data_IF_633340274034
#
_entry.id   IF_633340274034
#
_cell.length_a   1.000
_cell.length_b   1.000
_cell.length_c   1.000
_cell.angle_alpha   90.00
_cell.angle_beta   90.00
_cell.angle_gamma   90.00
#
_symmetry.space_group_name_H-M   'P 1'
#
loop_
_entity.id
_entity.type
_entity.pdbx_description
1 polymer ?
#
# COMPACT_ATOMS: atom_id res chain seq x y z
N UNK A 1 9.86 -5.29 -23.53
CA UNK A 1 9.75 -6.85 -23.43
C UNK A 1 9.24 -7.18 -22.03
N UNK A 2 8.64 -7.55 -21.74
CA UNK A 2 8.54 -7.92 -20.05
C UNK A 2 8.69 -9.39 -19.82
N UNK A 3 10.05 -9.83 -19.27
CA UNK A 3 10.50 -10.77 -18.84
C UNK A 3 9.69 -11.87 -17.51
N UNK A 4 8.97 -12.68 -17.35
CA UNK A 4 8.43 -13.15 -16.32
C UNK A 4 9.40 -14.43 -16.16
N UNK A 5 10.04 -14.15 -14.79
CA UNK A 5 10.93 -15.39 -14.53
C UNK A 5 10.30 -16.30 -13.13
N UNK A 6 9.60 -17.27 -14.17
CA UNK A 6 8.94 -17.72 -12.98
C UNK A 6 9.48 -18.91 -12.24
N UNK A 7 9.63 -18.02 -10.45
CA UNK A 7 10.26 -18.05 -9.75
C UNK A 7 9.33 -18.84 -8.83
N UNK A 8 9.58 -19.72 -8.10
CA UNK A 8 8.77 -20.40 -6.62
C UNK A 8 8.38 -19.37 -5.69
N UNK A 9 8.17 -18.21 -6.45
CA UNK A 9 7.86 -17.09 -5.41
C UNK A 9 6.15 -16.49 -5.93
N UNK A 10 5.59 -16.44 -4.79
CA UNK A 10 3.89 -16.08 -4.87
C UNK A 10 3.83 -14.25 -4.98
N UNK A 11 5.05 -14.00 -5.30
CA UNK A 11 5.52 -12.61 -6.17
C UNK A 11 6.18 -12.39 -7.62
N UNK A 12 5.85 -10.44 -8.26
CA UNK A 12 6.38 -10.66 -9.11
C UNK A 12 7.18 -9.21 -9.01
N UNK A 13 8.63 -8.95 -9.81
CA UNK A 13 8.37 -7.66 -9.46
C UNK A 13 8.68 -6.68 -11.12
N UNK A 14 8.69 -6.13 -10.57
CA UNK A 14 8.58 -4.54 -12.17
C UNK A 14 9.93 -3.75 -11.19
N UNK A 15 10.63 -4.20 -12.67
CA UNK A 15 12.05 -3.20 -12.23
C UNK A 15 12.51 -2.18 -13.41
N UNK A 16 12.85 -1.41 -13.38
CA UNK A 16 13.50 0.06 -14.00
C UNK A 16 15.11 0.30 -14.09
N UNK A 17 16.07 -0.44 -14.61
CA UNK A 17 16.96 -0.37 -14.24
C UNK A 17 17.98 0.62 -15.28
N UNK A 18 17.60 1.12 -16.62
CA UNK A 18 18.00 1.65 -17.24
C UNK A 18 18.46 2.98 -17.31
N UNK A 19 19.55 3.63 -16.78
CA UNK A 19 19.95 5.24 -16.92
C UNK A 19 18.59 5.80 -17.69
N UNK A 20 18.35 5.38 -19.27
CA UNK A 20 17.75 6.20 -20.24
C UNK A 20 16.26 6.01 -19.96
N UNK A 21 15.60 4.99 -19.06
CA UNK A 21 14.40 5.06 -18.50
C UNK A 21 13.98 5.39 -17.17
N UNK A 22 15.10 5.57 -16.32
CA UNK A 22 15.04 6.57 -15.32
C UNK A 22 14.86 7.51 -15.49
N UNK A 23 15.88 8.32 -16.19
CA UNK A 23 15.61 9.57 -16.83
C UNK A 23 14.50 10.38 -17.64
N UNK A 24 14.25 9.48 -18.90
CA UNK A 24 13.23 10.05 -19.30
C UNK A 24 12.08 9.72 -18.84
N UNK A 25 11.59 9.06 -18.13
CA UNK A 25 10.59 8.31 -17.40
C UNK A 25 10.31 8.36 -16.23
N UNK A 26 11.18 7.84 -15.07
CA UNK A 26 10.48 7.58 -13.55
C UNK A 26 11.38 8.99 -13.15
N UNK A 27 12.00 9.48 -13.20
CA UNK A 27 12.76 10.78 -12.21
C UNK A 27 10.92 11.92 -12.93
N UNK A 28 11.29 12.26 -14.49
CA UNK A 28 9.83 13.36 -14.53
C UNK A 28 8.48 13.28 -14.26
N UNK A 29 8.50 11.60 -13.84
CA UNK A 29 6.94 11.42 -13.14
C UNK A 29 6.90 11.53 -11.95
N UNK A 30 8.39 11.11 -10.52
CA UNK A 30 8.16 11.91 -9.64
C UNK A 30 8.41 12.92 -8.75
N UNK A 31 8.95 13.68 -9.99
CA UNK A 31 8.82 15.15 -10.24
C UNK A 31 7.49 15.50 -9.88
N UNK A 32 6.95 15.21 -10.76
CA UNK A 32 5.86 15.90 -11.19
C UNK A 32 4.40 15.74 -9.99
N UNK A 33 4.78 13.85 -9.72
CA UNK A 33 3.71 13.49 -8.77
C UNK A 33 4.57 13.24 -7.66
N UNK A 34 5.31 13.58 -6.80
CA UNK A 34 5.59 13.53 -5.54
C UNK A 34 5.38 12.55 -4.51
N UNK A 35 5.94 11.63 -3.89
CA UNK A 35 6.01 10.35 -2.72
C UNK A 35 5.69 11.71 -1.80
N UNK A 36 4.68 10.98 -0.86
CA UNK A 36 4.00 11.54 0.19
C UNK A 36 5.19 11.13 1.97
N UNK A 37 5.18 10.06 1.62
CA UNK A 37 5.73 8.95 2.62
C UNK A 37 7.41 9.62 2.77
N UNK A 38 7.86 8.92 3.99
CA UNK A 38 9.75 9.02 3.77
C UNK A 38 10.28 8.70 2.81
N UNK A 39 9.53 7.78 1.86
CA UNK A 39 10.07 7.20 0.64
C UNK A 39 11.09 8.54 -0.49
N UNK A 40 10.05 9.59 -0.01
CA UNK A 40 10.65 10.74 -0.96
C UNK A 40 11.67 11.27 -1.24
N UNK A 41 12.10 10.96 0.43
CA UNK A 41 13.69 11.36 0.73
C UNK A 41 15.15 10.40 -0.15
N UNK A 42 14.02 9.14 0.03
CA UNK A 42 14.65 8.17 -0.75
C UNK A 42 14.98 8.48 -2.37
N UNK A 43 13.71 8.87 -2.73
CA UNK A 43 13.33 9.52 -4.36
C UNK A 43 14.88 10.65 -4.73
N UNK A 44 14.28 11.53 -3.53
CA UNK A 44 15.82 12.86 -4.10
C UNK A 44 17.09 12.44 -3.67
N UNK A 45 17.21 11.09 -2.93
CA UNK A 45 18.94 11.30 -3.14
C UNK A 45 19.01 10.26 -4.27
N UNK A 46 18.17 9.48 -4.83
CA UNK A 46 18.37 8.18 -5.79
C UNK A 46 18.56 8.92 -6.67
N UNK A 47 17.17 9.97 -7.37
CA UNK A 47 17.43 10.93 -8.38
C UNK A 47 18.84 11.74 -8.13
N UNK A 48 19.57 12.84 -7.48
CA UNK A 48 20.91 13.06 -7.54
C UNK A 48 21.68 11.65 -7.47
N UNK A 49 21.88 10.68 -7.49
CA UNK A 49 22.57 9.59 -7.96
C UNK A 49 22.51 9.48 -9.36
N UNK A 50 21.46 8.91 -10.09
CA UNK A 50 21.29 9.52 -11.36
C UNK A 50 21.50 10.03 -12.27
N UNK A 51 21.90 11.65 -11.86
CA UNK A 51 21.62 12.89 -12.13
C UNK A 51 23.73 12.18 -12.35
N UNK A 52 24.27 12.31 -11.26
CA UNK A 52 25.38 11.80 -10.88
C UNK A 52 26.45 11.01 -12.28
N UNK A 53 24.82 9.82 -12.70
CA UNK A 53 25.83 8.93 -13.89
C UNK A 53 25.44 9.35 -15.08
N UNK A 54 24.16 10.41 -15.30
CA UNK A 54 23.90 10.74 -16.46
C UNK A 54 25.25 11.63 -16.79
N UNK A 55 25.83 12.42 -16.29
CA UNK A 55 27.01 13.30 -16.21
C UNK A 55 28.06 12.70 -16.32
N UNK A 56 28.01 11.11 -16.04
CA UNK A 56 29.77 10.10 -15.91
C UNK A 56 30.49 10.32 -15.12
N UNK A 57 30.34 11.41 -13.76
CA UNK A 57 30.58 11.84 -12.78
C UNK A 57 30.87 10.39 -11.70
N UNK A 58 30.62 9.42 -11.54
CA UNK A 58 31.10 8.20 -10.99
C UNK A 58 32.17 7.82 -12.05
N UNK A 59 32.19 8.00 -13.00
CA UNK A 59 33.59 7.48 -13.57
C UNK A 59 35.24 7.94 -12.74
N UNK A 60 35.19 8.81 -12.01
CA UNK A 60 35.92 9.28 -10.89
C UNK A 60 35.91 9.13 -9.70
N UNK A 61 37.33 8.64 -8.63
CA UNK A 61 36.91 8.36 -7.39
C UNK A 61 35.91 9.65 -6.49
N UNK A 62 36.38 10.63 -6.76
CA UNK A 62 35.50 11.61 -5.95
C UNK A 62 33.80 11.60 -7.04
N UNK A 63 33.46 11.36 -7.58
CA UNK A 63 32.22 10.72 -7.94
C UNK A 63 31.63 9.34 -7.48
N UNK A 64 32.64 9.00 -7.46
CA UNK A 64 31.87 7.36 -6.62
C UNK A 64 31.91 7.72 -5.29
N UNK A 65 32.96 8.58 -4.47
CA UNK A 65 32.52 8.81 -2.81
C UNK A 65 31.36 9.77 -2.95
N UNK A 66 31.06 10.80 -4.06
CA UNK A 66 29.47 11.27 -3.41
C UNK A 66 28.67 10.42 -4.05
N UNK A 67 28.90 9.47 -4.49
CA UNK A 67 27.64 8.54 -4.47
C UNK A 67 27.48 7.73 -3.51
N UNK A 68 28.54 7.15 -2.75
CA UNK A 68 28.24 7.00 -1.63
C UNK A 68 28.01 7.36 -0.43
N UNK A 69 28.56 8.88 -0.28
CA UNK A 69 27.60 9.47 0.51
C UNK A 69 26.76 9.79 0.52
N UNK A 70 25.54 9.62 -0.72
CA UNK A 70 24.48 9.63 -1.16
C UNK A 70 23.96 8.62 -0.88
N UNK A 71 24.13 7.35 -0.84
CA UNK A 71 23.76 5.87 -0.85
C UNK A 71 23.91 5.54 0.79
N UNK A 72 24.76 5.95 1.72
CA UNK A 72 24.68 6.22 2.70
C UNK A 72 23.85 6.75 3.67
N UNK A 73 22.83 7.32 3.10
CA UNK A 73 21.33 8.01 3.47
C UNK A 73 20.26 7.58 3.08
N UNK A 74 20.52 6.41 2.34
CA UNK A 74 19.09 6.01 1.27
C UNK A 74 19.13 4.51 2.32
N UNK A 75 17.55 4.17 2.01
CA UNK A 75 17.14 3.14 2.41
C UNK A 75 18.08 2.82 3.62
N UNK A 76 18.68 1.74 3.67
CA UNK A 76 18.92 0.78 4.79
C UNK A 76 20.70 1.11 4.74
N UNK A 77 20.86 2.52 4.50
CA UNK A 77 22.30 2.70 4.18
C UNK A 77 23.89 1.89 3.52
N UNK A 78 24.98 2.07 3.64
CA UNK A 78 25.89 1.17 3.36
C UNK A 78 26.24 -0.24 3.99
N UNK A 79 26.55 -1.20 2.82
CA UNK A 79 26.82 -2.28 3.41
C UNK A 79 28.32 -2.51 3.77
N UNK A 80 28.84 -3.71 4.58
CA UNK A 80 30.00 -3.87 5.76
C UNK A 80 31.59 -3.39 4.44
N UNK A 81 31.13 -4.10 3.80
CA UNK A 81 32.19 -3.80 2.79
C UNK A 81 32.47 -2.76 1.52
N UNK A 82 31.15 -1.82 1.67
CA UNK A 82 31.35 -0.42 1.32
C UNK A 82 31.81 0.52 2.19
N UNK A 83 31.51 -0.21 4.01
CA UNK A 83 32.00 0.90 5.19
C UNK A 83 33.32 0.82 4.50
N UNK A 84 34.22 -0.10 4.62
CA UNK A 84 35.63 -0.86 4.46
C UNK A 84 36.15 -0.07 3.38
N UNK A 85 35.26 0.15 2.03
CA UNK A 85 35.91 0.49 0.85
C UNK A 85 36.24 2.15 1.02
N UNK A 86 35.01 2.36 1.80
CA UNK A 86 34.75 3.66 2.04
C UNK A 86 35.06 5.15 3.21
N UNK A 87 36.00 4.59 4.16
CA UNK A 87 35.80 4.68 5.26
C UNK A 87 35.86 6.22 6.08
N UNK A 88 35.60 7.35 5.14
CA UNK A 88 35.93 8.54 5.31
C UNK A 88 34.32 9.13 4.86
N UNK A 89 33.56 8.24 5.10
CA UNK A 89 32.12 8.27 4.15
C UNK A 89 31.40 9.54 5.54
N UNK A 90 30.93 10.74 4.50
CA UNK A 90 29.89 11.03 5.18
C UNK A 90 28.38 11.48 4.78
N UNK A 91 27.44 10.78 5.71
CA UNK A 91 26.10 10.45 5.15
C UNK A 91 25.20 11.82 4.55
N UNK A 92 24.81 12.09 3.61
CA UNK A 92 24.01 13.22 2.48
C UNK A 92 22.77 13.42 3.69
N UNK A 93 22.83 14.70 4.12
CA UNK A 93 21.68 15.00 4.82
C UNK A 93 20.88 15.69 3.87
N UNK A 94 19.55 15.67 3.85
CA UNK A 94 18.44 16.44 2.86
C UNK A 94 17.84 17.23 4.42
N UNK A 95 17.53 18.98 3.72
CA UNK A 95 17.11 19.55 4.41
C UNK A 95 15.39 19.56 3.41
N UNK A 96 14.67 18.55 4.19
CA UNK A 96 13.63 18.63 3.91
C UNK A 96 12.87 19.47 5.31
N UNK A 97 12.41 20.45 4.52
CA UNK A 97 11.18 21.48 5.14
C UNK A 97 9.75 20.46 5.68
N UNK A 98 8.87 20.55 6.82
CA UNK A 98 8.35 19.81 6.78
C UNK A 98 7.05 19.52 6.19
N UNK A 99 7.03 19.62 4.92
CA UNK A 99 5.67 19.49 4.32
C UNK A 99 4.53 18.75 4.18
N UNK A 100 4.86 17.54 5.00
CA UNK A 100 3.56 17.16 5.85
C UNK A 100 2.87 18.18 6.75
N UNK A 101 2.57 19.43 7.02
CA UNK A 101 2.06 20.26 7.96
C UNK A 101 1.06 20.60 7.23
N UNK A 102 0.76 20.41 5.73
CA UNK A 102 -0.13 20.82 5.37
C UNK A 102 -0.99 20.54 3.99
N UNK A 103 -0.67 19.28 3.77
CA UNK A 103 -0.96 18.53 2.51
C UNK A 103 -2.52 18.18 3.05
N UNK A 104 -3.46 18.65 2.18
CA UNK A 104 -4.54 18.30 1.57
C UNK A 104 -4.34 16.87 0.66
N UNK A 105 -4.20 15.50 1.27
CA UNK A 105 -3.98 14.31 0.36
C UNK A 105 -4.71 14.33 -0.76
N UNK A 106 -4.53 13.76 -1.92
CA UNK A 106 -5.35 14.09 -3.24
C UNK A 106 -6.17 12.81 -3.02
N UNK A 107 -7.50 12.25 -2.73
CA UNK A 107 -8.01 11.53 -2.86
C UNK A 107 -7.32 10.46 -3.85
N UNK A 108 -7.13 10.06 -5.20
CA UNK A 108 -6.28 9.21 -5.90
C UNK A 108 -5.25 8.85 -5.63
N UNK A 109 -4.47 9.59 -4.70
CA UNK A 109 -2.84 9.03 -3.83
C UNK A 109 -3.67 8.15 -2.33
N UNK A 110 -4.53 9.02 -1.94
CA UNK A 110 -5.38 8.10 -0.83
C UNK A 110 -5.55 6.60 -1.06
N UNK A 111 -6.36 6.14 -2.52
CA UNK A 111 -6.62 5.18 -3.08
C UNK A 111 -5.46 4.23 -3.56
N UNK A 112 -4.70 4.73 -4.14
CA UNK A 112 -3.29 4.06 -4.36
C UNK A 112 -2.75 3.45 -3.43
N UNK A 113 -2.24 4.28 -2.19
CA UNK A 113 -1.92 4.17 -1.52
C UNK A 113 -2.63 2.97 -0.41
N UNK A 114 -3.70 3.02 -0.26
CA UNK A 114 -4.74 2.17 0.42
C UNK A 114 -4.56 0.86 -0.35
N UNK A 115 -4.42 0.98 -1.93
CA UNK A 115 -4.25 -0.25 -2.70
C UNK A 115 -3.22 -1.40 -1.75
N UNK A 116 -2.07 -0.47 -1.55
CA UNK A 116 -0.83 -0.90 -1.03
C UNK A 116 -1.31 -1.96 0.56
N UNK A 117 -1.43 -0.72 1.09
CA UNK A 117 -1.09 -0.45 2.49
C UNK A 117 -2.80 -0.75 3.49
N UNK A 118 -3.45 -0.83 2.71
CA UNK A 118 -4.71 -0.75 3.71
C UNK A 118 -5.70 -3.10 4.09
N UNK A 119 -5.93 -2.55 5.00
CA UNK A 119 -6.87 -3.84 5.46
C UNK A 119 -8.46 -3.47 5.27
N UNK A 120 -9.03 -4.71 4.69
CA UNK A 120 -10.39 -4.82 4.95
C UNK A 120 -10.97 -5.80 5.79
N UNK A 121 -11.17 -5.94 6.96
CA UNK A 121 -11.66 -7.45 7.77
C UNK A 121 -12.88 -7.14 8.52
N UNK A 122 -13.11 -8.12 8.29
CA UNK A 122 -14.24 -8.80 9.01
C UNK A 122 -14.01 -9.29 10.16
N UNK A 123 -14.10 -8.81 11.21
CA UNK A 123 -13.97 -9.38 12.82
C UNK A 123 -15.09 -10.58 13.52
N UNK A 124 -14.66 -11.66 13.79
CA UNK A 124 -16.24 -12.58 14.14
C UNK A 124 -15.17 -13.37 15.28
N UNK A 125 -16.18 -12.93 16.74
CA UNK A 125 -15.61 -13.63 17.70
C UNK A 125 -16.67 -14.29 18.61
N UNK A 126 -16.13 -14.95 19.68
CA UNK A 126 -17.28 -15.48 20.45
C UNK A 126 -17.69 -14.43 21.48
N UNK A 127 -19.00 -14.65 22.05
CA UNK A 127 -19.69 -14.11 22.02
C UNK A 127 -20.99 -14.15 23.03
N UNK A 128 -21.80 -13.70 24.22
CA UNK A 128 -22.67 -13.75 24.96
C UNK A 128 -24.02 -13.42 24.05
N UNK A 129 -24.25 -13.16 22.77
CA UNK A 129 -25.57 -12.81 22.56
C UNK A 129 -25.87 -14.31 21.59
N UNK A 130 -27.48 -14.04 21.17
CA UNK A 130 -28.61 -15.37 21.22
C UNK A 130 -27.55 -15.92 20.18
N UNK A 131 -27.10 -15.71 19.39
CA UNK A 131 -25.79 -16.43 18.20
C UNK A 131 -24.56 -17.34 18.79
N UNK A 132 -24.27 -16.32 20.22
CA UNK A 132 -23.09 -17.45 20.23
C UNK A 132 -21.80 -16.21 19.47
N UNK A 133 -22.37 -15.61 18.44
CA UNK A 133 -21.12 -14.88 17.93
C UNK A 133 -21.00 -13.20 18.07
N UNK A 134 -20.01 -12.35 18.02
CA UNK A 134 -20.41 -10.96 17.83
C UNK A 134 -19.35 -10.81 16.16
N UNK A 135 -20.28 -9.75 15.27
CA UNK A 135 -19.48 -9.18 14.74
C UNK A 135 -19.36 -8.09 14.09
N UNK A 136 -17.89 -7.38 13.78
CA UNK A 136 -17.61 -6.26 13.41
C UNK A 136 -16.24 -5.99 12.33
N UNK A 137 -16.54 -4.32 11.97
CA UNK A 137 -15.82 -4.21 10.98
C UNK A 137 -14.79 -3.43 11.40
N UNK A 138 -13.34 -3.33 10.82
CA UNK A 138 -11.80 -2.48 10.86
C UNK A 138 -11.65 -2.59 9.32
N UNK A 139 -11.58 -1.40 9.37
CA UNK A 139 -10.64 -0.76 7.70
C UNK A 139 -9.37 -0.20 8.55
N UNK A 140 -8.37 -0.46 7.99
CA UNK A 140 -7.41 -0.05 8.74
C UNK A 140 -6.06 0.14 7.09
N UNK A 141 -5.00 1.56 7.67
CA UNK A 141 -3.82 1.13 7.47
C UNK A 141 -2.49 1.25 7.90
N UNK A 142 -1.84 0.50 7.42
CA UNK A 142 -0.72 0.31 8.79
C UNK A 142 0.23 0.76 7.74
N UNK A 143 1.43 1.78 8.74
CA UNK A 143 2.51 1.66 7.93
C UNK A 143 3.80 1.81 9.10
N UNK A 144 4.89 1.64 8.67
CA UNK A 144 6.29 2.03 9.54
C UNK A 144 6.29 3.34 10.55
N UNK A 145 6.23 3.24 11.95
CA UNK A 145 6.23 4.45 12.82
C UNK A 145 7.25 5.79 12.46
N UNK A 146 7.86 6.13 11.08
CA UNK A 146 8.57 6.94 10.91
C UNK A 146 7.61 8.02 9.67
N UNK A 147 6.29 7.84 9.29
CA UNK A 147 5.32 8.19 8.65
C UNK A 147 3.90 8.13 9.75
N UNK A 148 4.04 8.21 10.95
CA UNK A 148 2.93 8.39 12.06
C UNK A 148 2.09 9.70 11.53
N UNK A 149 3.08 11.16 11.39
CA UNK A 149 2.15 12.30 11.18
C UNK A 149 1.42 11.56 9.69
N UNK A 150 1.91 11.06 8.78
CA UNK A 150 1.01 10.94 7.73
C UNK A 150 -0.25 10.01 8.21
N UNK A 151 -0.37 8.93 8.53
CA UNK A 151 -1.21 8.75 9.54
C UNK A 151 -2.20 9.36 10.14
N UNK A 152 -2.04 10.02 11.10
CA UNK A 152 -2.54 10.93 11.72
C UNK A 152 -2.96 12.31 10.74
N UNK A 153 -2.57 12.68 9.80
CA UNK A 153 -3.60 13.24 8.49
C UNK A 153 -4.68 12.46 8.22
N UNK A 154 -4.78 11.04 8.11
CA UNK A 154 -5.33 10.47 7.43
C UNK A 154 -6.93 10.40 8.43
N UNK A 155 -6.50 11.17 9.68
CA UNK A 155 -8.41 11.33 10.78
C UNK A 155 -8.65 12.47 9.89
N UNK A 156 -7.72 13.34 9.86
CA UNK A 156 -8.88 14.77 9.27
C UNK A 156 -9.04 14.49 7.96
N UNK A 157 -8.21 13.79 6.55
CA UNK A 157 -8.91 13.48 5.12
C UNK A 157 -10.53 12.57 5.50
N UNK A 158 -10.42 11.56 6.40
CA UNK A 158 -11.88 11.01 6.31
C UNK A 158 -12.43 11.64 7.19
N UNK A 159 -12.48 12.33 8.47
CA UNK A 159 -13.35 12.99 9.07
C UNK A 159 -13.45 12.45 10.27
N UNK A 160 -12.75 11.28 10.22
CA UNK A 160 -13.30 9.84 11.11
C UNK A 160 -12.35 8.98 11.37
N UNK A 161 -12.08 8.13 12.37
CA UNK A 161 -10.84 7.51 13.13
C UNK A 161 -9.99 7.88 13.81
N UNK A 162 -9.43 7.05 14.56
CA UNK A 162 -7.88 7.32 15.60
C UNK A 162 -6.60 6.26 14.47
N UNK A 163 -5.60 6.98 14.93
CA UNK A 163 -4.26 6.28 15.02
C UNK A 163 -3.79 6.18 15.87
N UNK A 164 -3.66 4.56 16.39
CA UNK A 164 -2.50 3.34 17.05
C UNK A 164 -1.21 3.61 16.63
N UNK A 165 -0.24 4.40 17.53
CA UNK A 165 1.10 4.12 17.37
C UNK A 165 1.37 2.40 18.52
N UNK A 166 2.30 1.66 18.22
CA UNK A 166 2.89 0.97 19.14
C UNK A 166 3.84 0.24 19.84
N UNK A 167 3.96 1.53 20.86
CA UNK A 167 5.24 1.38 20.86
C UNK A 167 6.54 0.42 21.02
N UNK A 168 6.08 -0.82 21.33
CA UNK A 168 7.23 -1.90 21.04
C UNK A 168 7.38 -2.83 20.00
N UNK A 169 6.42 -1.54 18.59
CA UNK A 169 7.11 -2.22 17.43
C UNK A 169 7.15 -1.07 16.42
N UNK A 170 8.00 -1.27 15.42
CA UNK A 170 7.91 -0.14 14.68
C UNK A 170 7.04 0.39 13.54
N UNK A 171 5.90 0.52 14.40
CA UNK A 171 4.58 0.56 12.94
C UNK A 171 3.50 1.32 14.16
N UNK A 172 2.50 2.14 12.95
CA UNK A 172 1.62 2.95 13.62
C UNK A 172 0.60 2.27 12.57
N UNK A 173 -0.69 2.65 12.93
CA UNK A 173 -2.14 2.21 12.31
C UNK A 173 -3.04 3.20 12.34
N UNK A 174 -3.46 3.57 11.33
CA UNK A 174 -5.04 4.60 11.02
C UNK A 174 -6.06 3.41 10.94
N UNK A 175 -6.87 3.46 11.75
CA UNK A 175 -8.36 2.98 11.95
C UNK A 175 -9.98 3.44 12.25
N UNK A 176 -10.42 2.81 11.04
CA UNK A 176 -12.07 3.20 11.60
C UNK A 176 -12.86 2.01 11.84
N UNK A 177 -13.61 1.47 12.84
CA UNK A 177 -14.43 0.48 13.40
C UNK A 177 -15.58 0.89 13.73
N UNK A 178 -15.91 1.66 13.89
CA UNK A 178 -17.25 2.51 13.69
C UNK A 178 -18.49 2.39 12.69
N UNK A 179 -18.89 1.10 12.92
CA UNK A 179 -19.99 0.83 11.25
C UNK A 179 -20.71 2.56 10.52
N UNK A 180 -21.12 3.51 11.63
CA UNK A 180 -21.93 4.45 10.57
C UNK A 180 -20.49 4.98 10.25
N UNK A 181 -19.63 5.74 10.47
CA UNK A 181 -18.16 5.65 10.27
C UNK A 181 -17.68 5.47 8.70
N UNK A 182 -18.02 3.60 8.56
CA UNK A 182 -17.44 3.21 7.14
C UNK A 182 -18.33 2.90 6.75
N UNK A 183 -19.80 3.41 6.53
CA UNK A 183 -20.64 3.75 5.89
C UNK A 183 -20.93 5.20 4.89
N UNK A 184 -20.68 6.03 6.16
CA UNK A 184 -20.24 7.14 5.74
C UNK A 184 -19.38 7.36 4.83
N UNK A 185 -18.32 6.99 5.20
CA UNK A 185 -16.94 8.13 4.89
C UNK A 185 -16.29 7.20 4.22
N UNK A 186 -15.87 5.37 4.64
CA UNK A 186 -14.94 4.69 3.72
C UNK A 186 -15.59 3.79 2.12
N UNK A 187 -16.89 3.60 2.73
CA UNK A 187 -17.63 2.99 1.48
C UNK A 187 -17.63 4.36 0.17
N UNK A 188 -17.97 5.23 0.76
CA UNK A 188 -18.50 6.36 -0.33
C UNK A 188 -17.17 6.75 -0.82
N UNK A 189 -15.89 6.83 -0.13
CA UNK A 189 -15.10 7.14 -0.98
C UNK A 189 -14.29 6.14 -1.64
N UNK A 190 -14.26 5.08 -1.63
CA UNK A 190 -13.67 3.67 -2.04
C UNK A 190 -14.73 3.36 -3.47
N UNK A 191 -15.74 3.91 -3.31
CA UNK A 191 -17.08 3.63 -4.65
C UNK A 191 -16.72 4.90 -5.66
N UNK A 192 -16.28 5.74 -5.30
CA UNK A 192 -15.71 7.25 -5.75
C UNK A 192 -14.31 7.01 -6.14
N UNK A 193 -13.44 6.56 -5.39
CA UNK A 193 -11.93 6.12 -5.79
C UNK A 193 -11.56 5.02 -5.39
N UNK A 194 -11.71 3.82 -6.62
CA UNK A 194 -11.42 2.70 -6.35
C UNK A 194 -10.35 2.06 -5.84
N UNK A 195 -10.48 1.39 -4.92
CA UNK A 195 -9.07 0.10 -4.56
C UNK A 195 -9.14 -0.45 -5.56
N UNK A 196 -7.81 -0.93 -6.10
CA UNK A 196 -7.18 -1.56 -7.19
C UNK A 196 -7.03 -3.06 -7.00
N UNK A 197 -6.48 -3.60 -7.92
CA UNK A 197 -6.02 -5.51 -8.21
C UNK A 197 -6.63 -6.29 -6.99
N UNK A 198 -6.00 -7.32 -6.62
CA UNK A 198 -7.20 -8.02 -5.81
C UNK A 198 -7.56 -8.01 -4.53
N UNK A 199 -7.08 -6.64 -4.01
CA UNK A 199 -7.94 -6.14 -3.14
C UNK A 199 -9.04 -5.45 -2.77
N UNK A 200 -9.48 -4.57 -4.30
CA UNK A 200 -10.80 -4.73 -4.86
C UNK A 200 -12.35 -5.75 -4.19
N UNK A 201 -11.92 -7.23 -4.51
CA UNK A 201 -12.17 -8.45 -4.10
C UNK A 201 -12.70 -8.01 -2.61
N UNK A 202 -11.60 -7.89 -2.09
CA UNK A 202 -12.11 -7.85 -0.34
C UNK A 202 -12.97 -6.74 0.35
N UNK A 203 -12.38 -5.60 -0.56
CA UNK A 203 -13.79 -4.43 -0.55
C UNK A 203 -15.00 -4.42 -0.84
N UNK A 204 -15.17 -5.25 -1.84
CA UNK A 204 -16.61 -5.27 -2.07
C UNK A 204 -17.36 -6.30 -1.07
N UNK A 205 -16.50 -7.60 -0.98
CA UNK A 205 -17.06 -8.39 0.37
C UNK A 205 -16.90 -7.21 1.87
N UNK A 206 -16.19 -6.67 1.96
CA UNK A 206 -15.97 -5.81 3.43
C UNK A 206 -17.73 -4.84 3.13
N UNK A 207 -17.54 -4.35 1.89
CA UNK A 207 -19.14 -3.19 2.06
C UNK A 207 -20.38 -3.82 1.79
N UNK A 208 -20.32 -5.20 1.58
CA UNK A 208 -21.53 -5.87 1.77
C UNK A 208 -22.03 -6.54 3.46
N UNK A 209 -20.64 -6.62 3.57
CA UNK A 209 -21.03 -6.88 5.38
C UNK A 209 -21.35 -5.93 6.40
N UNK A 210 -20.89 -4.39 5.35
CA UNK A 210 -20.92 -3.23 6.28
C UNK A 210 -22.70 -3.14 6.31
N UNK A 211 -23.25 -2.81 5.30
CA UNK A 211 -24.49 -2.84 5.23
C UNK A 211 -25.51 -3.96 5.88
N UNK A 212 -25.24 -5.51 6.33
CA UNK A 212 -25.74 -6.19 6.98
C UNK A 212 -25.24 -5.68 8.09
N UNK A 213 -24.39 -5.38 9.00
CA UNK A 213 -23.86 -4.94 10.16
C UNK A 213 -24.85 -3.62 10.33
N UNK A 214 -25.06 -2.58 9.68
CA UNK A 214 -25.85 -0.96 9.40
C UNK A 214 -27.49 -1.32 9.78
N UNK A 215 -27.53 -2.34 9.07
CA UNK A 215 -29.13 -2.81 9.12
C UNK A 215 -29.44 -3.65 9.96
N UNK A 216 -28.33 -4.44 10.90
CA UNK A 216 -28.85 -4.93 12.21
C UNK A 216 -29.29 -6.43 11.60
N UNK A 217 -29.21 -6.84 10.14
CA UNK A 217 -29.70 -7.94 9.81
C UNK A 217 -28.52 -9.45 10.35
N UNK A 218 -27.57 -8.98 10.75
CA UNK A 218 -26.87 -10.14 11.56
C UNK A 218 -27.06 -10.50 13.20
N UNK A 219 -28.13 -9.75 13.38
CA UNK A 219 -28.96 -10.06 14.73
C UNK A 219 -30.42 -10.82 14.45
N UNK A 220 -30.85 -11.40 13.27
CA UNK A 220 -32.13 -11.50 13.19
C UNK A 220 -32.18 -13.17 12.97
N UNK A 221 -32.95 -13.53 13.83
CA UNK A 221 -33.11 -14.76 14.14
C UNK A 221 -33.36 -16.11 13.53
N UNK A 222 -33.96 -15.76 11.91
CA UNK A 222 -33.43 -16.47 10.92
C UNK A 222 -31.51 -17.11 11.41
N UNK A 223 -31.26 -16.28 11.46
CA UNK A 223 -29.41 -16.52 11.31
C UNK A 223 -28.93 -15.86 9.63
N UNK A 224 -29.64 -15.83 8.83
CA UNK A 224 -29.35 -15.46 7.58
C UNK A 224 -28.30 -14.94 7.31
N UNK A 225 -28.34 -13.57 7.51
CA UNK A 225 -26.97 -12.20 8.00
C UNK A 225 -25.66 -12.40 8.73
N UNK A 226 -26.04 -13.67 9.77
CA UNK A 226 -24.99 -13.66 10.01
C UNK A 226 -24.01 -14.83 9.21
N UNK A 227 -25.07 -15.64 8.69
CA UNK A 227 -24.56 -16.64 7.98
C UNK A 227 -23.71 -16.19 6.89
N UNK A 228 -24.29 -15.16 5.64
CA UNK A 228 -23.57 -14.20 4.95
C UNK A 228 -22.27 -13.66 5.45
N UNK A 229 -22.35 -12.73 6.00
CA UNK A 229 -20.75 -12.35 7.07
C UNK A 229 -19.99 -13.42 7.06
N UNK A 230 -20.33 -14.88 7.57
CA UNK A 230 -19.28 -15.81 7.73
C UNK A 230 -18.73 -16.71 6.66
N UNK A 231 -19.60 -16.59 5.34
CA UNK A 231 -19.22 -16.61 3.87
C UNK A 231 -18.44 -15.79 3.33
N UNK A 232 -18.80 -13.90 3.65
CA UNK A 232 -18.01 -12.68 3.24
C UNK A 232 -16.93 -12.88 3.68
N UNK A 233 -16.64 -13.57 4.87
CA UNK A 233 -15.44 -13.52 5.70
C UNK A 233 -14.21 -14.45 5.20
N UNK A 234 -15.04 -15.68 4.94
CA UNK A 234 -14.37 -17.15 4.58
C UNK A 234 -13.86 -16.45 3.17
N UNK A 235 -14.32 -15.76 2.07
CA UNK A 235 -13.89 -15.60 1.24
C UNK A 235 -12.86 -14.48 0.81
N UNK A 236 -12.75 -13.75 1.54
CA UNK A 236 -11.57 -12.23 1.98
C UNK A 236 -10.42 -13.38 2.50
N UNK A 237 -10.55 -14.17 3.56
CA UNK A 237 -9.25 -14.85 3.83
C UNK A 237 -8.50 -16.47 2.61
N UNK A 238 -9.50 -16.42 2.03
CA UNK A 238 -9.58 -17.59 0.90
C UNK A 238 -8.62 -17.59 -0.24
N UNK A 239 -8.55 -15.93 -0.45
CA UNK A 239 -7.52 -15.06 -1.20
C UNK A 239 -5.64 -15.50 -0.92
N UNK A 240 -5.73 -15.51 0.81
CA UNK A 240 -4.86 -15.74 0.97
C UNK A 240 -4.14 -16.76 1.39
N UNK A 241 -5.04 -18.04 0.89
CA UNK A 241 -4.58 -19.79 1.28
C UNK A 241 -4.29 -20.32 -0.19
N UNK A 242 -5.03 -19.71 -1.61
CA UNK A 242 -4.66 -20.27 -2.24
C UNK A 242 -3.53 -19.12 -3.78
N UNK A 243 -2.84 -20.23 -4.29
CA UNK A 243 -1.95 -19.70 -5.43
C UNK A 243 -2.26 -18.57 -6.11
N UNK A 244 -1.49 -17.17 -6.14
CA UNK A 244 -1.57 -16.40 -6.56
C UNK A 244 -2.58 -16.19 -7.82
N UNK A 245 -4.08 -15.84 -7.95
CA UNK A 245 -4.77 -15.56 -9.24
C UNK A 245 -4.41 -14.11 -10.06
N UNK A 246 -4.05 -14.50 -11.03
CA UNK A 246 -4.07 -13.34 -11.93
C UNK A 246 -5.37 -12.80 -12.21
N UNK A 247 -5.68 -11.52 -12.07
CA UNK A 247 -6.60 -10.74 -11.89
C UNK A 247 -6.62 -10.64 -13.99
N UNK A 248 -5.88 -10.74 -14.75
CA UNK A 248 -5.91 -11.10 -15.82
C UNK A 248 -6.79 -12.30 -16.43
N UNK A 249 -6.83 -12.97 -15.99
CA UNK A 249 -8.09 -13.84 -16.60
C UNK A 249 -9.55 -13.77 -16.98
N UNK A 250 -10.30 -12.30 -15.54
CA UNK A 250 -11.05 -12.04 -16.41
C UNK A 250 -11.93 -11.06 -17.14
N UNK A 251 -11.57 -11.01 -18.22
CA UNK A 251 -12.07 -10.72 -19.55
C UNK A 251 -11.89 -11.34 -21.07
N UNK A 252 -12.96 -11.06 -21.51
CA UNK A 252 -13.15 -11.84 -22.73
C UNK A 252 -13.28 -14.05 -23.09
N UNK A 253 -14.70 -14.08 -23.37
CA UNK A 253 -14.97 -15.32 -23.63
C UNK A 253 -14.91 -15.49 -25.17
N UNK A 254 -13.49 -15.79 -25.58
CA UNK A 254 -13.54 -16.32 -27.00
C UNK A 254 -14.13 -17.05 -27.81
N UNK A 255 -15.31 -16.88 -28.31
CA UNK A 255 -16.00 -17.80 -29.18
C UNK A 255 -14.90 -18.35 -30.20
N UNK A 256 -15.07 -19.62 -30.21
CA UNK A 256 -14.45 -20.56 -31.14
C UNK A 256 -14.86 -20.38 -32.13
N UNK A 257 -14.08 -19.97 -33.34
CA UNK A 257 -14.53 -20.01 -35.16
C UNK A 257 -14.34 -21.52 -35.35
N UNK A 258 -15.15 -22.52 -35.27
CA UNK A 258 -14.97 -23.24 -35.81
C UNK A 258 -14.28 -23.19 -37.85
N UNK A 259 -12.65 -23.41 -37.53
CA UNK A 259 -12.63 -23.69 -39.04
C UNK A 259 -12.27 -25.32 -39.14
N UNK A 260 -13.19 -25.52 -39.86
CA UNK A 260 -13.21 -27.24 -40.70
C UNK A 260 -12.16 -27.30 -42.09
N UNK A 261 -11.49 -28.39 -42.10
CA UNK A 261 -10.48 -28.49 -43.27
C UNK A 261 -11.63 -27.89 -44.70
#
# INVERSE_FOLDING_TARGET
MIYYWLFDSSAVEFTVSTLKDLVDVILPHFDNYPLITKKHSDYLLFKQIVLLMLNKEHNTIEGIQKTVNLRASLNTGLSKDLKEAFPITIPATLNLESSIKNNNLHPEWVAGFSTGESNFFIAVQKSKTKSGLSTSLRFSIAQHSRDLLLLESFVNFFGSGFVMNYKKRSVCEFIITKIDHIVEHIIPFFDKHPILGSKHLNFLDFKSAAYIIKNKEHLNEDGLGLEEILQLKRRITSLYSNKAMNNHSVVYGTEKLDQKR
#
